data_IF_411213224470
#
_entry.id   IF_411213224470
#
_cell.length_a   1.000
_cell.length_b   1.000
_cell.length_c   1.000
_cell.angle_alpha   90.00
_cell.angle_beta   90.00
_cell.angle_gamma   90.00
#
_symmetry.space_group_name_H-M   'P 1'
#
loop_
_entity.id
_entity.type
_entity.pdbx_description
1 polymer ?
#
# COMPACT_ATOMS: atom_id res chain seq x y z
N UNK A 1 -1.41 -14.82 6.30
CA UNK A 1 -0.03 -16.02 6.42
C UNK A 1 0.35 -16.06 5.21
N UNK A 2 1.49 -16.09 4.65
CA UNK A 2 2.01 -16.27 3.61
C UNK A 2 2.72 -17.72 3.76
N UNK A 3 3.36 -18.01 5.13
CA UNK A 3 3.78 -19.44 4.98
C UNK A 3 3.87 -19.52 6.62
N UNK A 4 4.19 -20.98 7.37
CA UNK A 4 3.95 -21.34 8.51
C UNK A 4 4.60 -20.36 9.49
N UNK A 5 5.44 -19.68 9.34
CA UNK A 5 6.23 -18.01 9.95
C UNK A 5 5.87 -16.68 9.55
N UNK A 6 5.56 -16.33 8.50
CA UNK A 6 5.47 -14.95 7.95
C UNK A 6 4.47 -15.04 7.55
N UNK A 7 3.77 -13.39 8.13
CA UNK A 7 3.00 -12.55 8.48
C UNK A 7 3.37 -11.06 7.42
N UNK A 8 3.19 -10.86 6.62
CA UNK A 8 3.19 -9.47 5.80
C UNK A 8 1.59 -8.38 6.40
N UNK A 9 1.82 -7.28 7.03
CA UNK A 9 1.24 -6.12 7.41
C UNK A 9 0.62 -5.79 6.17
N UNK A 10 -0.30 -5.83 5.20
CA UNK A 10 -1.16 -5.71 3.98
C UNK A 10 -1.79 -4.12 4.19
N UNK A 11 -2.34 -3.58 4.96
CA UNK A 11 -2.93 -1.91 5.53
C UNK A 11 -2.03 -1.47 6.39
N UNK A 12 -1.80 -0.11 5.99
CA UNK A 12 -1.58 0.92 6.29
C UNK A 12 -2.75 1.44 7.13
N UNK A 13 -2.41 2.28 8.27
CA UNK A 13 -3.71 3.16 8.97
C UNK A 13 -3.50 4.44 8.98
N UNK A 14 -4.34 5.59 8.97
CA UNK A 14 -3.72 6.52 9.08
C UNK A 14 -3.48 7.23 9.66
N UNK A 15 -3.37 7.16 10.90
CA UNK A 15 -2.56 7.43 12.08
C UNK A 15 -0.77 6.83 11.59
N UNK A 16 -0.90 5.94 11.06
CA UNK A 16 0.68 6.20 10.88
C UNK A 16 1.10 6.63 9.92
N UNK A 17 0.30 7.42 8.64
CA UNK A 17 0.64 8.18 7.93
C UNK A 17 0.62 9.34 8.08
N UNK A 18 -0.66 9.84 8.93
CA UNK A 18 -0.62 11.47 9.05
C UNK A 18 -0.79 11.46 10.30
N UNK A 19 0.02 12.78 10.86
CA UNK A 19 -0.10 13.21 12.35
C UNK A 19 -1.33 14.06 12.50
N UNK A 20 -2.07 13.58 13.75
CA UNK A 20 -2.93 14.22 14.12
C UNK A 20 -2.95 15.77 14.77
N UNK A 21 -1.90 16.39 14.49
CA UNK A 21 -1.71 17.96 14.24
C UNK A 21 -1.67 18.39 12.72
N UNK A 22 -1.71 17.36 11.72
CA UNK A 22 -1.62 18.54 10.68
C UNK A 22 -2.51 19.30 10.13
N UNK A 23 -4.06 18.84 10.37
CA UNK A 23 -5.31 19.54 10.49
C UNK A 23 -4.98 21.17 10.98
N UNK A 24 -4.83 20.91 12.38
CA UNK A 24 -5.10 22.13 13.11
C UNK A 24 -3.43 23.34 12.66
N UNK A 25 -2.29 22.41 12.19
CA UNK A 25 -1.54 23.12 12.54
C UNK A 25 -1.70 23.75 10.50
N UNK A 26 -2.45 23.54 9.77
CA UNK A 26 -2.68 24.17 8.56
C UNK A 26 -4.08 25.37 9.29
N UNK A 27 -4.85 24.96 9.70
CA UNK A 27 -5.78 25.75 10.41
C UNK A 27 -5.38 27.17 11.19
N UNK A 28 -4.05 26.73 12.25
CA UNK A 28 -3.37 28.12 12.57
C UNK A 28 -2.65 28.89 11.18
N UNK A 29 -2.30 28.32 10.41
CA UNK A 29 -1.41 28.84 9.31
C UNK A 29 -2.90 30.03 8.73
N UNK A 30 -3.92 29.18 8.05
CA UNK A 30 -4.80 29.81 7.43
C UNK A 30 -5.61 30.77 9.09
N UNK A 31 -5.66 30.71 9.93
CA UNK A 31 -5.81 32.12 10.77
C UNK A 31 -4.86 33.27 10.59
N UNK A 32 -3.56 32.82 10.79
CA UNK A 32 -2.89 33.84 10.67
C UNK A 32 -2.79 34.91 9.47
N UNK A 33 -2.91 34.45 8.51
CA UNK A 33 -3.07 35.51 7.32
C UNK A 33 -4.72 35.94 7.21
N UNK A 34 -5.85 35.02 8.00
CA UNK A 34 -7.00 35.59 7.94
C UNK A 34 -7.39 36.69 8.88
N UNK A 35 -6.17 36.90 10.15
CA UNK A 35 -6.04 38.04 10.59
C UNK A 35 -5.25 39.27 10.05
N UNK A 36 -4.42 38.75 8.99
CA UNK A 36 -3.79 40.11 8.79
C UNK A 36 -4.84 40.50 7.34
N UNK A 37 -5.99 39.28 6.66
CA UNK A 37 -6.72 40.50 5.87
C UNK A 37 -7.72 41.02 6.74
N UNK A 38 -8.33 40.71 7.55
CA UNK A 38 -9.27 41.40 8.38
C UNK A 38 -8.94 42.79 8.70
N UNK A 39 -7.42 42.98 9.56
CA UNK A 39 -6.48 44.25 9.68
C UNK A 39 -6.67 45.13 8.51
N UNK A 40 -6.58 44.49 7.55
CA UNK A 40 -6.18 45.47 5.80
C UNK A 40 -7.49 45.77 5.97
N UNK A 41 -8.26 44.90 5.98
CA UNK A 41 -10.27 45.73 5.76
C UNK A 41 -10.43 46.75 6.59
N UNK A 42 -9.93 46.56 7.44
CA UNK A 42 -10.30 47.60 8.58
C UNK A 42 -9.49 49.07 8.61
N UNK A 43 -8.38 49.12 8.27
CA UNK A 43 -7.65 49.90 7.53
C UNK A 43 -8.29 50.89 6.67
N UNK A 44 -8.51 49.50 5.39
CA UNK A 44 -9.01 50.48 4.30
C UNK A 44 -10.54 50.96 4.30
N UNK A 45 -11.44 50.78 5.25
CA UNK A 45 -12.49 51.42 6.07
C UNK A 45 -12.35 52.60 6.41
N UNK A 46 -10.93 52.31 7.11
CA UNK A 46 -10.83 53.61 8.13
C UNK A 46 -10.51 54.60 7.12
N UNK A 47 -9.50 54.56 5.71
CA UNK A 47 -9.12 55.38 5.20
C UNK A 47 -10.56 55.74 3.93
N UNK A 48 -11.47 54.97 4.16
CA UNK A 48 -12.59 55.73 3.13
C UNK A 48 -13.36 56.34 4.21
N UNK A 49 -13.56 55.99 5.44
CA UNK A 49 -14.17 57.37 6.29
C UNK A 49 -13.28 58.68 6.38
N UNK A 50 -11.78 58.52 6.54
CA UNK A 50 -11.55 59.59 6.10
C UNK A 50 -11.46 60.31 4.83
N UNK A 51 -11.92 60.16 4.20
CA UNK A 51 -12.50 60.85 2.22
C UNK A 51 -13.58 61.11 2.49
N UNK A 52 -14.69 60.79 3.20
CA UNK A 52 -15.79 61.41 3.14
C UNK A 52 -16.27 63.09 3.81
N UNK A 53 -16.71 63.46 3.59
CA UNK A 53 -16.99 64.91 3.80
C UNK A 53 -17.95 65.23 5.31
N UNK A 54 -18.52 64.26 5.86
CA UNK A 54 -18.81 63.95 7.13
C UNK A 54 -17.57 63.74 8.02
N UNK A 55 -16.94 63.47 7.90
CA UNK A 55 -15.51 63.64 8.61
C UNK A 55 -14.32 64.27 8.39
N UNK A 56 -14.71 65.37 8.08
CA UNK A 56 -13.54 66.43 7.41
C UNK A 56 -13.55 67.62 8.93
N UNK A 57 -14.06 67.15 9.64
CA UNK A 57 -13.84 68.32 11.01
C UNK A 57 -12.48 67.90 11.39
N UNK A 58 -11.65 68.62 12.39
CA UNK A 58 -10.55 68.14 12.82
C UNK A 58 -10.26 67.28 13.96
N UNK A 59 -11.28 67.02 14.58
CA UNK A 59 -11.29 66.17 15.95
C UNK A 59 -11.67 64.96 14.97
N UNK A 60 -12.48 64.45 14.47
CA UNK A 60 -12.80 63.35 13.68
C UNK A 60 -11.80 63.19 13.22
N UNK A 61 -11.04 63.65 11.66
CA UNK A 61 -9.75 63.41 11.55
C UNK A 61 -8.92 62.84 12.66
N UNK A 62 -8.14 63.62 13.20
CA UNK A 62 -7.21 63.06 14.52
C UNK A 62 -7.74 62.26 15.07
N UNK A 63 -8.67 61.42 15.42
CA UNK A 63 -9.00 60.51 16.03
C UNK A 63 -9.15 59.32 14.61
N UNK A 64 -9.56 59.51 13.57
CA UNK A 64 -9.73 58.44 12.70
C UNK A 64 -7.83 58.36 12.24
N UNK A 65 -6.74 59.25 12.43
CA UNK A 65 -5.47 59.21 11.73
C UNK A 65 -4.84 58.44 13.48
N UNK A 66 -5.42 58.17 14.68
CA UNK A 66 -5.03 57.35 15.63
C UNK A 66 -5.56 55.94 15.59
N UNK A 67 -6.36 55.79 15.14
CA UNK A 67 -7.82 54.48 15.10
C UNK A 67 -6.28 53.56 13.97
N UNK A 68 -6.31 54.86 12.53
CA UNK A 68 -5.15 54.65 11.74
C UNK A 68 -3.98 53.93 11.64
N UNK A 69 -3.40 54.51 12.59
CA UNK A 69 -2.10 54.37 13.62
C UNK A 69 -1.56 52.99 14.61
N UNK A 70 -3.27 53.05 14.82
CA UNK A 70 -3.33 51.98 15.62
C UNK A 70 -3.88 50.26 14.93
N UNK A 71 -4.23 50.35 14.00
CA UNK A 71 -4.31 49.52 13.12
C UNK A 71 -3.09 49.09 12.33
N UNK A 72 -2.40 50.02 12.13
CA UNK A 72 -1.46 49.50 11.23
C UNK A 72 -0.06 49.19 11.80
N UNK A 73 0.11 49.50 13.20
CA UNK A 73 0.75 48.51 14.72
C UNK A 73 0.76 47.45 14.82
N UNK A 74 -1.05 47.43 14.49
CA UNK A 74 -1.56 45.70 14.54
C UNK A 74 -1.09 44.62 13.45
N UNK A 75 -1.31 45.27 12.32
CA UNK A 75 -1.03 44.52 10.98
C UNK A 75 0.65 44.29 11.29
N UNK A 76 1.42 44.96 11.40
CA UNK A 76 2.35 44.74 11.34
C UNK A 76 2.51 43.67 12.54
N UNK A 77 2.31 43.76 13.54
CA UNK A 77 2.18 42.37 14.50
C UNK A 77 1.74 41.24 13.92
N UNK A 78 0.61 41.22 13.74
CA UNK A 78 0.13 39.61 12.75
C UNK A 78 0.97 39.79 11.71
N UNK A 79 1.30 40.19 10.61
CA UNK A 79 2.35 39.93 9.63
C UNK A 79 3.72 39.46 10.20
N UNK A 80 4.12 39.80 11.80
CA UNK A 80 4.87 38.99 12.13
C UNK A 80 4.75 37.93 12.69
N UNK A 81 3.84 37.98 13.12
CA UNK A 81 3.13 36.13 13.80
C UNK A 81 2.60 35.34 12.65
N UNK A 82 2.39 36.05 11.80
CA UNK A 82 1.94 35.14 10.09
C UNK A 82 3.50 34.89 10.10
N UNK A 83 4.56 35.19 9.77
CA UNK A 83 5.73 34.93 9.13
C UNK A 83 6.34 34.14 10.15
N UNK A 84 6.26 33.94 11.03
CA UNK A 84 6.85 33.08 12.22
C UNK A 84 5.88 31.49 11.88
N UNK A 85 4.60 31.97 11.93
CA UNK A 85 4.04 30.62 12.16
C UNK A 85 3.84 29.78 10.45
N UNK A 86 4.19 30.83 9.80
CA UNK A 86 4.81 29.85 8.03
C UNK A 86 6.51 29.17 8.27
N UNK A 87 7.13 30.32 9.05
CA UNK A 87 8.73 29.23 9.18
C UNK A 87 8.15 28.23 9.88
N UNK A 88 7.71 27.79 10.86
CA UNK A 88 7.18 26.78 12.26
C UNK A 88 6.39 25.90 10.77
N UNK A 89 4.91 26.22 10.17
CA UNK A 89 4.87 25.36 9.47
C UNK A 89 5.62 24.88 8.25
N UNK A 90 6.64 25.53 7.80
CA UNK A 90 7.41 24.75 6.80
C UNK A 90 8.07 23.63 7.34
N UNK A 91 8.83 23.80 8.42
CA UNK A 91 9.32 23.08 9.16
C UNK A 91 8.24 21.95 9.37
N UNK A 92 6.99 21.75 10.35
CA UNK A 92 6.45 20.91 9.94
C UNK A 92 5.58 19.90 9.42
N UNK A 93 5.55 21.01 8.07
CA UNK A 93 4.87 20.21 6.91
C UNK A 93 6.49 19.39 6.33
N UNK A 94 7.53 19.75 6.01
CA UNK A 94 8.64 19.10 5.52
C UNK A 94 8.38 17.93 6.85
N UNK A 95 8.23 17.73 7.71
CA UNK A 95 8.54 16.21 8.86
C UNK A 95 7.50 15.41 8.64
N UNK A 96 6.11 16.39 8.20
CA UNK A 96 4.68 15.39 7.57
C UNK A 96 5.07 14.58 6.46
N UNK A 97 5.37 15.50 5.81
CA UNK A 97 5.90 14.66 4.16
C UNK A 97 7.16 13.21 4.21
N UNK A 98 7.93 13.50 5.51
CA UNK A 98 8.66 12.54 5.56
C UNK A 98 8.19 11.28 5.81
N UNK A 99 7.26 11.67 6.95
CA UNK A 99 6.36 10.68 7.53
C UNK A 99 5.20 9.77 6.25
N UNK A 100 5.08 10.71 5.36
CA UNK A 100 4.38 10.09 4.45
C UNK A 100 5.33 9.30 3.76
N UNK A 101 6.01 9.96 2.88
CA UNK A 101 7.43 9.25 2.19
C UNK A 101 7.60 8.03 2.83
N UNK A 102 8.14 7.73 4.21
CA UNK A 102 8.66 6.63 4.66
C UNK A 102 7.34 5.73 5.07
N UNK A 103 6.10 5.76 4.83
CA UNK A 103 5.17 5.38 5.23
C UNK A 103 4.75 4.22 3.67
N UNK A 104 4.65 5.19 2.55
CA UNK A 104 4.80 5.12 0.88
C UNK A 104 5.72 3.70 1.01
N UNK A 105 7.34 4.48 1.20
CA UNK A 105 8.24 2.99 1.30
C UNK A 105 8.03 1.35 1.52
N UNK A 106 7.25 1.97 2.94
CA UNK A 106 7.34 0.69 3.48
C UNK A 106 6.79 0.35 2.74
N UNK A 107 5.03 0.51 2.37
CA UNK A 107 4.03 -0.08 1.50
C UNK A 107 5.46 -0.76 -0.02
N UNK A 108 5.60 -0.11 -0.50
CA UNK A 108 6.41 -0.73 -1.89
C UNK A 108 7.40 -1.44 -1.13
N UNK A 109 8.26 -1.60 0.25
CA UNK A 109 8.62 -2.99 0.34
C UNK A 109 7.68 -4.06 0.65
N UNK A 110 7.09 -4.05 0.97
CA UNK A 110 5.66 -4.95 1.31
C UNK A 110 4.89 -5.46 0.31
N UNK A 111 4.69 -4.46 -1.30
CA UNK A 111 4.32 -4.65 -2.22
C UNK A 111 5.24 -5.86 -2.44
N UNK A 112 6.69 -5.77 -3.31
CA UNK A 112 7.45 -6.37 -3.61
C UNK A 112 8.03 -7.61 -3.16
N UNK A 113 7.96 -7.44 -1.42
CA UNK A 113 7.95 -9.06 -0.98
C UNK A 113 6.72 -9.81 -1.09
N UNK A 114 5.80 -9.06 -1.60
CA UNK A 114 4.50 -9.97 -1.80
C UNK A 114 4.69 -10.95 -3.04
N UNK A 115 5.48 -9.66 -4.38
CA UNK A 115 5.77 -10.58 -5.63
C UNK A 115 6.71 -11.66 -5.20
N UNK A 116 7.71 -11.19 -4.72
CA UNK A 116 8.74 -12.07 -4.42
C UNK A 116 8.24 -13.53 -3.80
N UNK A 117 7.37 -13.64 -3.26
CA UNK A 117 6.50 -14.80 -2.22
C UNK A 117 5.68 -15.33 -3.06
N UNK A 118 5.06 -14.48 -3.81
CA UNK A 118 4.08 -15.27 -4.97
C UNK A 118 4.69 -16.17 -6.15
N UNK A 119 6.26 -15.23 -6.33
CA UNK A 119 6.77 -16.12 -7.90
C UNK A 119 7.42 -17.30 -7.43
N UNK A 120 8.17 -17.30 -5.93
CA UNK A 120 8.58 -18.57 -5.10
C UNK A 120 7.57 -19.70 -4.86
N UNK A 121 6.31 -19.04 -4.84
CA UNK A 121 5.09 -20.22 -4.29
C UNK A 121 4.87 -20.75 -5.34
N UNK A 122 4.50 -19.98 -7.11
CA UNK A 122 4.14 -20.43 -8.19
C UNK A 122 5.77 -21.48 -8.45
N UNK A 123 6.54 -21.35 -8.26
CA UNK A 123 7.90 -22.26 -8.28
C UNK A 123 7.51 -23.49 -8.18
N UNK A 124 7.51 -23.34 -6.70
CA UNK A 124 7.20 -24.41 -5.68
C UNK A 124 5.68 -25.49 -5.95
N UNK A 125 4.91 -24.69 -6.41
CA UNK A 125 3.82 -25.27 -7.09
C UNK A 125 4.22 -26.24 -8.11
N UNK A 126 4.65 -25.47 -9.22
CA UNK A 126 5.35 -26.49 -10.31
C UNK A 126 6.45 -27.25 -10.01
N UNK A 127 7.35 -27.36 -9.23
CA UNK A 127 7.81 -27.99 -8.54
C UNK A 127 7.42 -29.66 -8.16
N UNK A 128 6.68 -29.13 -6.96
CA UNK A 128 5.86 -30.32 -6.77
C UNK A 128 4.78 -31.30 -7.35
N UNK A 129 3.93 -30.35 -8.33
CA UNK A 129 3.39 -30.73 -9.95
C UNK A 129 3.97 -31.89 -10.21
N UNK A 130 4.88 -31.19 -11.13
CA UNK A 130 6.31 -32.11 -11.57
C UNK A 130 6.53 -33.80 -11.13
N UNK A 131 7.17 -33.22 -9.56
CA UNK A 131 7.37 -33.83 -8.65
C UNK A 131 6.25 -35.63 -8.44
N UNK A 132 4.92 -34.65 -8.72
CA UNK A 132 3.78 -35.57 -8.44
C UNK A 132 3.56 -36.57 -9.58
N UNK A 133 3.51 -35.60 -11.06
CA UNK A 133 3.53 -36.49 -12.18
C UNK A 133 4.78 -37.38 -12.21
N UNK A 134 6.07 -36.97 -12.12
CA UNK A 134 7.02 -38.03 -12.07
C UNK A 134 6.59 -39.30 -10.87
N UNK A 135 5.81 -39.27 -10.06
CA UNK A 135 5.65 -40.07 -9.19
C UNK A 135 4.46 -40.84 -8.95
N UNK A 136 3.79 -40.10 -9.60
CA UNK A 136 2.52 -40.99 -9.98
C UNK A 136 1.67 -41.09 -11.72
N UNK A 137 2.21 -40.42 -12.41
CA UNK A 137 2.19 -41.19 -14.26
C UNK A 137 2.57 -42.38 -14.35
N UNK A 138 1.89 -43.34 -15.03
CA UNK A 138 2.00 -44.60 -15.41
C UNK A 138 2.79 -44.03 -17.07
N UNK A 139 3.90 -45.02 -17.25
CA UNK A 139 4.63 -44.20 -18.29
C UNK A 139 3.36 -46.19 -19.25
N UNK A 140 2.29 -45.67 -19.71
CA UNK A 140 1.66 -45.92 -20.88
C UNK A 140 2.39 -47.57 -22.13
N UNK A 141 3.46 -46.71 -22.48
CA UNK A 141 4.09 -47.72 -23.08
C UNK A 141 4.87 -49.17 -22.39
N UNK A 142 5.73 -48.51 -21.24
CA UNK A 142 6.16 -49.13 -20.14
C UNK A 142 4.84 -50.60 -19.90
N UNK A 143 4.14 -50.14 -19.26
CA UNK A 143 2.55 -50.38 -18.88
C UNK A 143 2.26 -51.47 -20.07
N UNK A 144 1.83 -51.45 -21.57
CA UNK A 144 1.54 -52.24 -22.45
C UNK A 144 2.57 -52.96 -22.65
N UNK A 145 4.20 -52.26 -22.58
CA UNK A 145 4.94 -53.70 -22.95
C UNK A 145 5.01 -54.99 -21.86
N UNK A 146 4.86 -54.43 -20.72
CA UNK A 146 4.46 -55.20 -19.53
C UNK A 146 3.53 -56.15 -19.49
N UNK A 147 2.29 -55.73 -19.76
CA UNK A 147 1.10 -55.90 -19.80
C UNK A 147 1.16 -57.55 -21.02
N UNK A 148 1.78 -57.28 -22.35
CA UNK A 148 1.33 -57.85 -23.43
C UNK A 148 2.82 -59.21 -23.34
N UNK A 149 3.93 -58.86 -22.37
CA UNK A 149 4.68 -59.62 -21.79
C UNK A 149 3.71 -60.67 -20.78
N UNK A 150 3.42 -60.32 -20.02
CA UNK A 150 2.26 -61.03 -18.55
C UNK A 150 1.54 -62.40 -19.48
N UNK A 151 0.99 -61.56 -20.56
CA UNK A 151 -0.12 -62.29 -21.37
C UNK A 151 0.68 -63.38 -22.39
N UNK A 152 1.64 -63.01 -22.75
CA UNK A 152 2.68 -64.00 -23.41
C UNK A 152 3.30 -65.38 -22.96
N UNK A 153 3.75 -64.75 -21.63
CA UNK A 153 4.08 -66.03 -20.39
C UNK A 153 2.76 -66.86 -19.93
N UNK A 154 1.63 -66.01 -19.97
CA UNK A 154 0.69 -66.81 -19.33
C UNK A 154 0.26 -67.42 -20.16
N UNK A 155 -0.13 -67.60 -21.62
CA UNK A 155 -0.47 -68.52 -22.88
C UNK A 155 0.79 -69.52 -22.63
N UNK A 156 1.70 -69.06 -22.39
CA UNK A 156 2.63 -70.07 -22.58
C UNK A 156 3.14 -71.24 -21.70
N UNK A 157 2.60 -70.39 -20.46
CA UNK A 157 1.90 -71.75 -19.21
C UNK A 157 0.95 -72.35 -19.57
N UNK A 158 0.05 -71.84 -19.99
CA UNK A 158 -1.19 -72.70 -20.28
C UNK A 158 -0.88 -73.46 -21.29
N UNK A 159 -0.49 -73.65 -22.43
CA UNK A 159 0.33 -74.29 -23.35
C UNK A 159 1.11 -75.53 -23.16
N UNK A 160 2.15 -75.23 -22.00
CA UNK A 160 3.16 -76.44 -21.43
C UNK A 160 2.26 -77.00 -20.32
N UNK A 161 1.05 -76.34 -19.40
CA UNK A 161 0.39 -77.12 -18.65
C UNK A 161 -0.45 -78.25 -19.37
N UNK A 162 -1.18 -77.50 -20.50
CA UNK A 162 -1.83 -78.88 -21.53
C UNK A 162 -0.82 -79.94 -22.03
N UNK A 163 -0.14 -79.99 -22.17
CA UNK A 163 1.15 -80.35 -23.32
C UNK A 163 1.53 -81.76 -21.83
N UNK A 164 1.52 -81.58 -20.33
CA UNK A 164 2.26 -82.25 -19.38
C UNK A 164 0.87 -82.99 -19.09
N UNK A 165 -0.44 -82.52 -19.29
CA UNK A 165 -1.62 -83.10 -18.93
C UNK A 165 -2.15 -84.10 -19.65
N UNK A 166 -1.70 -83.85 -21.11
CA UNK A 166 -1.72 -84.97 -22.49
C UNK A 166 -0.94 -86.20 -22.14
N UNK A 167 0.25 -86.05 -21.63
CA UNK A 167 1.78 -86.92 -21.61
C UNK A 167 1.06 -87.85 -20.18
N UNK A 168 0.91 -87.32 -18.84
CA UNK A 168 0.50 -88.50 -17.98
C UNK A 168 -0.71 -89.08 -18.13
N UNK A 169 -1.74 -88.39 -19.23
CA UNK A 169 -2.88 -89.26 -19.46
C UNK A 169 -2.73 -90.68 -20.76
N UNK A 170 -1.60 -90.33 -21.27
CA UNK A 170 -1.30 -91.23 -22.59
C UNK A 170 -0.18 -92.29 -21.92
N UNK A 171 0.37 -91.73 -20.60
CA UNK A 171 1.39 -92.79 -19.54
C UNK A 171 0.64 -93.75 -18.88
N UNK A 172 -0.81 -93.38 -18.89
CA UNK A 172 -1.78 -94.12 -17.45
C UNK A 172 -2.56 -95.16 -18.58
N UNK A 173 -2.72 -94.90 -19.54
CA UNK A 173 -3.77 -95.35 -20.42
C UNK A 173 -2.77 -96.66 -21.45
N UNK A 174 -1.56 -96.64 -21.59
CA UNK A 174 -0.67 -97.73 -21.85
C UNK A 174 -0.42 -98.59 -21.36
#
# INVERSE_FOLDING_TARGET
NINYAQKIKINTEANETFDINLGRDIDDLVTSVQNVLDLESQISQVESMMKQSQYSDEDSQKKLNSMLSGLNKQKTLAEDEMTKAFESGISQMQGYKQTISLANADVGNRLTRLELTQGRLTEQFTNVTESKSANEDIDLEDVVVSYTSAQLVYNASLQAASKVVQQTLLDFLG
#
